data_IF_727553150498
#
_entry.id   IF_727553150498
#
_cell.length_a   1.000
_cell.length_b   1.000
_cell.length_c   1.000
_cell.angle_alpha   90.00
_cell.angle_beta   90.00
_cell.angle_gamma   90.00
#
_symmetry.space_group_name_H-M   'P 1'
#
loop_
_entity.id
_entity.type
_entity.pdbx_description
1 polymer ?
#
# COMPACT_ATOMS: atom_id res chain seq x y z
N UNK A 1 -20.24 -37.77 6.44
CA UNK A 1 -19.77 -39.12 5.87
C UNK A 1 -18.19 -38.66 6.13
N UNK A 2 -17.57 -39.58 6.96
CA UNK A 2 -16.31 -39.58 6.98
C UNK A 2 -15.62 -39.59 5.92
N UNK A 3 -13.81 -39.11 5.72
CA UNK A 3 -13.23 -39.24 4.25
C UNK A 3 -12.80 -40.34 4.14
N UNK A 4 -12.80 -41.27 3.18
CA UNK A 4 -11.50 -42.28 2.59
C UNK A 4 -10.50 -42.40 2.89
N UNK A 5 -9.67 -43.64 2.99
CA UNK A 5 -8.67 -43.18 3.21
C UNK A 5 -7.34 -42.48 2.40
N UNK A 6 -8.05 -42.52 1.28
CA UNK A 6 -7.65 -41.97 -0.13
C UNK A 6 -7.68 -40.57 0.30
N UNK A 7 -8.57 -40.13 0.44
CA UNK A 7 -9.25 -38.71 1.30
C UNK A 7 -7.90 -38.59 1.98
N UNK A 8 -8.14 -38.80 2.91
CA UNK A 8 -7.35 -38.90 4.20
C UNK A 8 -5.84 -38.28 3.95
N UNK A 9 -5.24 -39.56 2.59
CA UNK A 9 -3.72 -39.74 2.36
C UNK A 9 -3.21 -38.64 1.83
N UNK A 10 -4.23 -38.01 0.30
CA UNK A 10 -4.05 -36.84 -0.33
C UNK A 10 -4.02 -35.29 0.63
N UNK A 11 -4.60 -35.15 1.69
CA UNK A 11 -4.67 -34.66 2.72
C UNK A 11 -3.62 -34.38 3.52
N UNK A 12 -3.10 -35.05 3.66
CA UNK A 12 -1.52 -35.41 4.94
C UNK A 12 -0.45 -35.08 3.76
N UNK A 13 -0.32 -35.28 2.70
CA UNK A 13 0.29 -34.68 1.94
C UNK A 13 0.45 -33.14 1.69
N UNK A 14 -0.67 -32.51 1.45
CA UNK A 14 -0.91 -31.12 1.48
C UNK A 14 -0.37 -30.54 2.34
N UNK A 15 -1.03 -31.15 3.73
CA UNK A 15 -0.48 -30.97 5.18
C UNK A 15 1.24 -31.03 5.60
N UNK A 16 1.54 -31.84 4.94
CA UNK A 16 3.26 -31.87 4.98
C UNK A 16 4.13 -30.99 3.90
N UNK A 17 3.55 -31.24 2.77
CA UNK A 17 4.27 -30.06 1.69
C UNK A 17 4.04 -28.64 2.41
N UNK A 18 3.59 -27.94 2.90
CA UNK A 18 3.31 -26.73 3.80
C UNK A 18 3.82 -26.36 5.15
N UNK A 19 4.40 -25.62 5.36
CA UNK A 19 4.96 -24.93 6.61
C UNK A 19 3.77 -24.33 7.01
N UNK A 20 3.45 -24.58 8.28
CA UNK A 20 1.89 -24.24 9.08
C UNK A 20 3.03 -23.11 10.15
N UNK A 21 2.07 -21.90 10.50
CA UNK A 21 2.10 -20.69 11.47
C UNK A 21 0.78 -21.20 12.40
N UNK A 22 0.74 -21.32 13.76
CA UNK A 22 -0.12 -20.57 15.02
C UNK A 22 -0.08 -19.18 14.34
N UNK A 23 -1.18 -18.61 15.06
CA UNK A 23 -1.38 -16.47 15.26
C UNK A 23 -0.07 -16.61 15.71
N UNK A 24 0.01 -16.87 16.80
CA UNK A 24 1.26 -16.15 17.57
C UNK A 24 2.51 -16.03 16.97
N UNK A 25 2.94 -17.20 16.44
CA UNK A 25 4.14 -17.38 15.36
C UNK A 25 3.76 -16.77 13.77
N UNK A 26 2.91 -16.56 13.27
CA UNK A 26 2.88 -15.26 12.14
C UNK A 26 2.59 -14.17 12.49
N UNK A 27 1.91 -13.46 13.78
CA UNK A 27 2.40 -12.28 14.10
C UNK A 27 3.46 -11.80 14.41
N UNK A 28 4.65 -12.82 15.35
CA UNK A 28 6.11 -12.74 15.10
C UNK A 28 6.47 -12.58 13.87
N UNK A 29 6.35 -13.35 13.05
CA UNK A 29 7.12 -13.06 11.64
C UNK A 29 5.99 -11.82 10.19
N UNK A 30 4.90 -11.36 10.83
CA UNK A 30 4.27 -9.98 10.04
C UNK A 30 5.05 -8.99 10.20
N UNK A 31 5.75 -8.90 12.28
CA UNK A 31 6.47 -7.63 12.16
C UNK A 31 7.72 -7.82 11.74
N UNK A 32 8.18 -8.57 11.85
CA UNK A 32 9.76 -8.35 10.93
C UNK A 32 9.98 -8.33 9.33
N UNK A 33 10.83 -6.96 9.15
CA UNK A 33 10.75 -6.05 8.17
C UNK A 33 11.17 -7.65 6.80
N UNK A 34 10.58 -7.17 5.58
CA UNK A 34 10.59 -8.15 4.64
C UNK A 34 12.69 -8.28 3.83
N UNK A 35 13.50 -7.42 4.44
CA UNK A 35 14.66 -6.86 4.43
C UNK A 35 15.10 -7.53 5.93
N UNK A 36 15.99 -8.70 6.51
CA UNK A 36 16.21 -9.04 7.88
C UNK A 36 17.50 -7.98 8.55
N UNK A 37 18.21 -7.30 7.35
CA UNK A 37 18.80 -6.27 7.57
C UNK A 37 17.85 -5.14 8.57
N UNK A 38 16.71 -4.66 8.60
CA UNK A 38 16.18 -3.35 8.74
C UNK A 38 15.59 -3.75 10.33
N UNK A 39 15.54 -5.15 10.59
CA UNK A 39 14.93 -5.56 11.66
C UNK A 39 15.27 -4.82 13.46
N UNK A 40 16.60 -4.37 13.12
CA UNK A 40 17.25 -3.40 14.35
C UNK A 40 16.54 -2.20 14.32
N UNK A 41 15.69 -1.62 13.30
CA UNK A 41 14.85 -0.68 13.56
C UNK A 41 13.68 -0.75 14.18
N UNK A 42 13.13 -1.70 14.88
CA UNK A 42 11.85 -2.64 15.45
C UNK A 42 10.87 -2.58 14.66
N UNK A 43 9.52 -2.83 15.51
CA UNK A 43 8.90 -3.32 14.37
C UNK A 43 8.15 -2.26 13.75
N UNK A 44 7.91 -2.20 11.99
CA UNK A 44 7.65 -1.21 11.46
C UNK A 44 5.85 -1.58 10.99
N UNK A 45 5.43 -2.43 11.62
CA UNK A 45 3.83 -2.40 11.77
C UNK A 45 2.93 -2.31 12.98
N UNK A 46 2.37 -0.63 13.12
CA UNK A 46 1.50 -0.12 13.84
C UNK A 46 0.12 -0.78 14.32
N UNK A 47 0.15 -1.75 13.22
CA UNK A 47 -1.24 -2.14 13.22
C UNK A 47 -1.34 -3.59 14.78
N UNK A 48 -2.49 -2.92 15.08
CA UNK A 48 -2.71 -3.87 16.66
C UNK A 48 -3.64 -5.21 15.87
N UNK A 49 -3.12 -6.28 17.13
CA UNK A 49 -3.02 -7.57 16.95
C UNK A 49 -4.91 -7.83 16.60
N UNK A 50 -5.85 -7.07 17.29
CA UNK A 50 -7.00 -7.07 16.64
C UNK A 50 -7.84 -6.87 15.44
N UNK A 51 -6.95 -6.10 15.31
CA UNK A 51 -7.22 -5.56 13.83
C UNK A 51 -6.54 -6.33 12.65
N UNK A 52 -5.16 -7.11 12.79
CA UNK A 52 -4.98 -8.16 11.74
C UNK A 52 -6.06 -9.31 12.28
N UNK A 53 -6.14 -9.84 13.85
CA UNK A 53 -7.58 -10.62 13.23
C UNK A 53 -8.92 -10.52 12.61
N UNK A 54 -9.27 -9.35 12.66
CA UNK A 54 -10.41 -8.99 11.74
C UNK A 54 -10.38 -9.00 10.60
N UNK A 55 -9.23 -8.83 9.60
CA UNK A 55 -8.67 -9.11 8.31
C UNK A 55 -8.86 -10.06 8.49
N UNK A 56 -8.16 -11.02 9.24
CA UNK A 56 -8.33 -12.77 8.85
C UNK A 56 -9.70 -13.35 9.00
N UNK A 57 -10.59 -12.89 9.54
CA UNK A 57 -11.90 -13.17 9.91
C UNK A 57 -13.06 -12.78 8.27
N UNK A 58 -12.26 -11.37 8.10
CA UNK A 58 -13.01 -10.67 6.79
C UNK A 58 -12.92 -12.08 5.73
N UNK A 59 -11.58 -11.99 5.72
CA UNK A 59 -11.28 -13.24 4.69
C UNK A 59 -11.83 -14.41 4.83
N UNK A 60 -11.78 -15.09 5.44
CA UNK A 60 -12.23 -16.08 5.70
C UNK A 60 -13.67 -16.34 5.02
N UNK A 61 -14.58 -15.51 6.07
CA UNK A 61 -15.98 -15.32 5.56
C UNK A 61 -16.14 -15.07 4.11
N UNK A 62 -15.54 -13.89 3.92
CA UNK A 62 -16.04 -13.82 2.70
C UNK A 62 -14.97 -14.55 1.65
N UNK A 63 -14.14 -15.71 1.96
CA UNK A 63 -14.01 -16.89 0.75
C UNK A 63 -14.53 -17.68 1.02
N UNK A 64 -15.02 -17.85 2.24
CA UNK A 64 -16.58 -19.26 2.23
C UNK A 64 -17.23 -18.74 1.50
N UNK A 65 -17.96 -17.48 1.61
CA UNK A 65 -19.17 -16.71 0.79
C UNK A 65 -18.60 -16.86 -0.60
N UNK A 66 -17.59 -17.56 -1.22
CA UNK A 66 -17.01 -17.07 -2.72
C UNK A 66 -17.02 -16.00 -3.65
N UNK A 67 -16.43 -14.67 -2.62
CA UNK A 67 -17.32 -13.25 -3.01
C UNK A 67 -15.77 -12.91 -4.05
N UNK A 68 -14.75 -13.65 -4.00
CA UNK A 68 -13.74 -14.05 -5.15
C UNK A 68 -13.84 -14.63 -5.92
N UNK A 69 -14.84 -15.39 -6.70
CA UNK A 69 -15.31 -16.02 -7.79
C UNK A 69 -15.53 -14.83 -8.81
N UNK A 70 -15.31 -15.03 -9.92
CA UNK A 70 -15.91 -14.51 -10.85
C UNK A 70 -17.10 -14.38 -10.79
N UNK A 71 -17.66 -13.56 -11.49
CA UNK A 71 -19.31 -13.48 -11.94
C UNK A 71 -19.12 -13.43 -13.49
N UNK A 72 -20.77 -13.91 -13.99
CA UNK A 72 -20.75 -14.19 -15.57
C UNK A 72 -20.71 -12.56 -16.07
N UNK A 73 -21.38 -11.74 -15.70
CA UNK A 73 -21.52 -10.50 -15.89
C UNK A 73 -20.16 -9.25 -15.39
N UNK A 74 -19.45 -9.96 -15.16
CA UNK A 74 -18.41 -8.94 -14.89
C UNK A 74 -16.89 -8.44 -15.58
N UNK A 75 -16.54 -7.57 -16.02
CA UNK A 75 -15.80 -7.19 -16.83
C UNK A 75 -14.37 -7.54 -17.03
N UNK A 76 -13.46 -7.81 -17.79
CA UNK A 76 -11.95 -8.37 -17.81
C UNK A 76 -11.60 -7.19 -16.83
N UNK A 77 -11.64 -6.01 -16.93
CA UNK A 77 -10.99 -4.85 -15.86
C UNK A 77 -11.18 -4.66 -14.79
N UNK A 78 -12.83 -5.09 -14.59
CA UNK A 78 -12.76 -5.30 -13.14
C UNK A 78 -12.69 -6.28 -12.10
N UNK A 79 -12.35 -7.09 -12.83
CA UNK A 79 -11.89 -8.92 -12.21
C UNK A 79 -10.75 -8.85 -12.38
N UNK A 80 -9.50 -7.82 -13.55
CA UNK A 80 -8.19 -7.74 -13.06
C UNK A 80 -8.06 -6.86 -12.39
N UNK A 81 -8.69 -5.83 -11.68
CA UNK A 81 -8.22 -4.90 -10.53
C UNK A 81 -8.64 -5.66 -9.33
N UNK A 82 -9.59 -6.34 -9.31
CA UNK A 82 -9.71 -6.97 -7.90
C UNK A 82 -8.92 -8.00 -8.14
N UNK A 83 -8.23 -8.66 -8.72
CA UNK A 83 -6.87 -9.63 -8.51
C UNK A 83 -5.63 -9.20 -7.81
N UNK A 84 -5.87 -7.92 -8.22
CA UNK A 84 -4.36 -6.98 -7.55
C UNK A 84 -4.81 -6.38 -5.95
N UNK A 85 -6.34 -5.81 -6.13
CA UNK A 85 -6.93 -5.20 -5.02
C UNK A 85 -7.35 -5.71 -3.78
N UNK A 86 -7.95 -7.20 -4.03
CA UNK A 86 -8.92 -8.14 -3.51
C UNK A 86 -10.59 -7.61 -3.73
N UNK A 87 -11.22 -8.39 -3.08
CA UNK A 87 -12.92 -8.39 -3.69
C UNK A 87 -13.27 -8.22 -2.39
N UNK A 88 -14.27 -6.91 -2.06
CA UNK A 88 -14.91 -6.44 -1.15
C UNK A 88 -16.27 -6.52 -2.02
N UNK A 89 -17.18 -6.99 -0.72
CA UNK A 89 -18.68 -7.01 -0.94
C UNK A 89 -19.62 -7.15 0.72
N UNK A 90 -20.78 -5.87 0.40
CA UNK A 90 -21.41 -6.46 1.48
C UNK A 90 -22.03 -7.76 1.25
N UNK A 91 -22.15 -8.32 2.56
CA UNK A 91 -22.56 -9.64 2.44
C UNK A 91 -24.01 -9.28 3.36
N UNK A 92 -25.15 -10.50 3.51
CA UNK A 92 -25.60 -10.96 4.41
C UNK A 92 -25.66 -12.37 4.88
N UNK A 93 -24.85 -12.74 5.70
CA UNK A 93 -24.45 -14.26 6.47
C UNK A 93 -24.96 -15.00 7.71
N UNK A 94 -25.34 -16.28 7.98
CA UNK A 94 -25.28 -16.30 9.52
C UNK A 94 -24.06 -17.17 9.78
N UNK A 95 -24.44 -17.35 11.16
CA UNK A 95 -23.46 -18.19 11.64
C UNK A 95 -24.02 -19.11 12.79
N UNK A 96 -23.71 -20.41 13.19
CA UNK A 96 -24.31 -21.61 13.79
C UNK A 96 -23.53 -21.29 14.66
N UNK A 97 -24.01 -21.12 16.27
CA UNK A 97 -23.19 -21.66 17.72
C UNK A 97 -23.54 -22.68 18.21
N UNK A 98 -22.54 -23.13 19.00
CA UNK A 98 -23.07 -24.41 19.57
C UNK A 98 -23.73 -24.60 20.67
N UNK A 99 -24.44 -23.19 20.88
CA UNK A 99 -25.97 -23.60 21.81
C UNK A 99 -27.14 -23.08 20.73
N UNK A 100 -26.77 -23.78 19.64
CA UNK A 100 -28.31 -23.69 19.12
C UNK A 100 -28.81 -22.29 18.24
N UNK A 101 -27.69 -21.40 18.98
CA UNK A 101 -28.36 -20.17 18.50
C UNK A 101 -27.87 -19.51 16.63
N UNK A 102 -28.45 -19.63 16.07
CA UNK A 102 -28.13 -18.62 14.87
C UNK A 102 -28.22 -17.02 15.28
N UNK A 103 -27.18 -16.80 14.34
CA UNK A 103 -26.86 -15.03 13.94
C UNK A 103 -26.75 -14.39 12.98
N UNK A 104 -27.66 -13.35 12.73
CA UNK A 104 -27.69 -12.99 11.17
C UNK A 104 -26.39 -12.25 11.53
N UNK A 105 -25.37 -11.74 10.17
CA UNK A 105 -24.95 -10.69 10.13
C UNK A 105 -24.49 -9.71 9.22
N UNK A 106 -24.50 -8.56 8.96
CA UNK A 106 -24.67 -7.79 7.69
C UNK A 106 -23.05 -7.08 7.41
N UNK A 107 -22.11 -7.24 6.90
CA UNK A 107 -21.03 -7.11 7.02
C UNK A 107 -20.50 -6.58 5.89
N UNK A 108 -19.73 -5.70 5.77
CA UNK A 108 -18.50 -5.29 4.49
C UNK A 108 -17.38 -6.48 4.50
N UNK A 109 -17.35 -7.52 3.67
CA UNK A 109 -16.43 -8.37 3.89
C UNK A 109 -15.20 -7.85 2.87
N UNK A 110 -14.14 -8.34 2.97
CA UNK A 110 -12.97 -8.27 1.78
C UNK A 110 -12.32 -9.34 2.38
N UNK A 111 -12.21 -10.31 0.74
CA UNK A 111 -10.94 -11.31 0.47
C UNK A 111 -9.57 -10.61 -0.37
N UNK A 112 -8.29 -10.97 0.21
CA UNK A 112 -7.21 -10.21 -0.35
C UNK A 112 -6.43 -11.46 -1.44
N UNK A 113 -5.76 -10.95 -1.60
CA UNK A 113 -5.14 -11.63 -3.26
C UNK A 113 -4.44 -12.67 -2.48
N UNK A 114 -4.10 -13.89 -3.34
CA UNK A 114 -3.44 -15.09 -2.68
C UNK A 114 -2.84 -15.21 -4.12
N UNK A 115 -1.21 -14.96 -3.83
CA UNK A 115 0.11 -15.21 -4.45
C UNK A 115 0.54 -16.59 -4.57
N UNK A 116 -0.37 -18.01 -4.33
CA UNK A 116 0.04 -19.12 -5.07
C UNK A 116 1.48 -19.56 -5.96
N UNK A 117 0.83 -18.45 -6.71
CA UNK A 117 1.52 -18.58 -7.90
C UNK A 117 3.38 -18.33 -8.29
N UNK A 118 3.69 -17.84 -7.00
CA UNK A 118 4.73 -17.58 -6.19
C UNK A 118 5.63 -18.24 -5.55
N UNK A 119 4.98 -19.85 -5.25
CA UNK A 119 5.25 -20.87 -4.56
C UNK A 119 5.65 -21.76 -5.29
N UNK A 120 6.58 -22.05 -5.96
CA UNK A 120 6.38 -22.89 -6.93
C UNK A 120 7.28 -24.22 -6.68
N UNK A 121 7.82 -24.36 -5.73
CA UNK A 121 8.45 -25.48 -5.18
C UNK A 121 8.17 -26.62 -5.18
N UNK A 122 6.28 -26.81 -4.82
CA UNK A 122 5.33 -27.84 -5.08
C UNK A 122 4.04 -27.37 -5.48
N UNK A 123 3.51 -28.32 -6.45
CA UNK A 123 2.00 -27.96 -6.60
C UNK A 123 0.85 -28.20 -5.49
N UNK A 124 1.73 -28.67 -4.42
CA UNK A 124 0.66 -28.67 -2.77
C UNK A 124 0.79 -27.51 -1.96
N UNK A 125 1.56 -26.50 -2.39
CA UNK A 125 2.22 -25.34 -1.39
C UNK A 125 1.36 -24.07 -2.01
N UNK A 126 -0.08 -23.95 -1.02
CA UNK A 126 -0.97 -22.91 -1.44
C UNK A 126 -1.24 -22.08 -0.17
N UNK A 127 -2.37 -21.23 -0.45
CA UNK A 127 -2.47 -20.26 0.82
C UNK A 127 -3.69 -20.47 1.29
N UNK A 128 -3.48 -21.57 2.38
CA UNK A 128 -4.61 -22.15 3.04
C UNK A 128 -4.75 -21.59 4.98
N UNK A 129 -5.63 -21.16 4.79
CA UNK A 129 -6.57 -20.81 6.19
C UNK A 129 -7.06 -21.69 7.29
N UNK A 130 -6.75 -22.48 8.26
CA UNK A 130 -7.79 -23.14 9.20
C UNK A 130 -8.14 -22.59 10.53
N UNK A 131 -9.25 -22.48 10.54
CA UNK A 131 -9.61 -21.50 11.73
C UNK A 131 -10.84 -22.27 13.18
N UNK A 132 -10.86 -21.81 13.69
CA UNK A 132 -12.35 -22.10 14.57
C UNK A 132 -13.71 -21.46 14.01
N UNK A 133 -13.57 -20.72 12.84
CA UNK A 133 -15.13 -20.39 12.10
C UNK A 133 -15.40 -21.72 11.80
N UNK A 134 -14.37 -22.11 10.59
CA UNK A 134 -14.95 -23.21 10.13
C UNK A 134 -15.95 -24.35 10.79
N UNK A 135 -16.26 -24.52 11.67
CA UNK A 135 -17.14 -24.91 12.64
C UNK A 135 -18.50 -24.25 12.47
N UNK A 136 -18.39 -22.97 12.75
CA UNK A 136 -19.39 -22.31 12.81
C UNK A 136 -19.98 -21.41 11.16
N UNK A 137 -19.42 -22.14 10.29
CA UNK A 137 -19.35 -22.06 8.95
C UNK A 137 -20.01 -23.30 8.26
N UNK A 138 -19.75 -24.15 8.95
CA UNK A 138 -20.20 -25.86 8.58
C UNK A 138 -19.18 -26.31 6.97
N UNK A 139 -17.96 -25.34 7.53
CA UNK A 139 -16.94 -25.85 6.02
C UNK A 139 -16.13 -27.59 6.36
N UNK A 140 -16.73 -28.32 5.95
CA UNK A 140 -16.48 -29.52 6.56
C UNK A 140 -15.18 -30.01 5.92
N UNK A 141 -14.50 -29.43 4.92
CA UNK A 141 -13.12 -29.79 3.81
C UNK A 141 -12.38 -29.12 5.16
N UNK A 142 -12.66 -28.25 5.66
CA UNK A 142 -11.31 -27.21 6.25
C UNK A 142 -11.51 -27.78 8.04
N UNK A 143 -12.38 -28.33 8.32
CA UNK A 143 -12.95 -29.44 9.68
C UNK A 143 -12.04 -30.43 9.63
N UNK A 144 -12.06 -31.43 8.92
CA UNK A 144 -11.55 -32.39 8.68
C UNK A 144 -9.89 -32.43 8.49
N UNK A 145 -9.48 -31.20 7.42
CA UNK A 145 -8.06 -30.64 7.17
C UNK A 145 -7.43 -30.82 8.39
N UNK A 146 -8.27 -29.88 9.42
CA UNK A 146 -7.69 -29.23 10.56
C UNK A 146 -7.44 -30.59 11.50
N UNK A 147 -8.48 -31.62 11.32
CA UNK A 147 -8.62 -32.86 12.46
C UNK A 147 -7.54 -33.26 11.91
N UNK A 148 -7.03 -33.59 10.44
CA UNK A 148 -5.33 -34.79 9.97
C UNK A 148 -4.14 -33.50 10.80
N UNK A 149 -4.49 -32.44 10.50
CA UNK A 149 -3.50 -31.18 11.21
C UNK A 149 -2.60 -32.30 12.21
N UNK A 150 -3.63 -31.89 13.59
CA UNK A 150 -3.67 -31.75 14.69
C UNK A 150 -3.54 -33.80 14.91
N UNK A 151 -3.88 -34.18 14.29
CA UNK A 151 -3.59 -35.60 14.51
C UNK A 151 -1.42 -35.80 14.08
N UNK A 152 -1.53 -34.96 13.35
CA UNK A 152 0.55 -35.18 12.98
C UNK A 152 1.44 -34.32 13.93
N UNK A 153 0.85 -33.14 14.22
CA UNK A 153 1.52 -32.13 14.93
C UNK A 153 1.12 -31.48 16.23
N UNK A 154 -0.59 -32.13 16.56
CA UNK A 154 -0.70 -31.53 17.91
C UNK A 154 -0.93 -32.52 19.19
N UNK A 155 0.26 -31.69 20.11
CA UNK A 155 0.31 -32.77 21.22
C UNK A 155 -1.11 -33.04 21.81
N UNK A 156 -1.17 -34.07 22.51
CA UNK A 156 -2.23 -34.62 22.85
C UNK A 156 -2.73 -33.53 24.30
N UNK A 157 -4.25 -32.83 24.31
CA UNK A 157 -4.49 -31.81 25.51
C UNK A 157 -4.68 -30.75 25.18
N UNK A 158 -4.07 -30.03 24.00
CA UNK A 158 -3.93 -28.50 23.58
C UNK A 158 -5.46 -28.46 23.11
N UNK A 159 -6.13 -27.22 23.86
CA UNK A 159 -7.26 -26.83 23.07
C UNK A 159 -7.00 -26.74 21.43
N UNK A 160 -8.38 -26.57 20.05
CA UNK A 160 -8.33 -26.12 18.87
C UNK A 160 -8.05 -24.94 19.09
N UNK A 161 -6.13 -24.40 18.02
CA UNK A 161 -5.85 -23.58 17.95
C UNK A 161 -6.63 -22.52 17.06
N UNK A 162 -6.58 -21.52 17.42
CA UNK A 162 -7.82 -20.03 16.88
C UNK A 162 -7.03 -20.09 15.20
N UNK A 163 -6.00 -19.94 14.71
CA UNK A 163 -6.14 -19.74 13.38
C UNK A 163 -4.49 -20.78 12.77
N UNK A 164 -4.65 -21.24 12.07
CA UNK A 164 -3.31 -22.09 11.31
C UNK A 164 -3.27 -21.78 10.21
N UNK A 165 -2.49 -20.96 9.48
CA UNK A 165 -1.76 -21.07 8.22
C UNK A 165 -0.57 -21.29 7.56
N UNK A 166 -0.74 -21.61 6.25
CA UNK A 166 0.28 -21.97 5.62
C UNK A 166 1.34 -20.96 5.68
N UNK A 167 2.43 -20.88 4.68
CA UNK A 167 3.22 -19.87 4.37
C UNK A 167 3.05 -18.44 3.32
N UNK A 168 2.26 -19.52 2.04
CA UNK A 168 1.75 -18.77 0.98
C UNK A 168 0.65 -17.90 1.85
N UNK A 169 -0.12 -18.22 2.67
CA UNK A 169 -1.53 -17.42 2.84
C UNK A 169 -0.71 -16.73 3.87
N UNK A 170 0.37 -16.53 4.92
CA UNK A 170 1.03 -15.56 5.47
C UNK A 170 1.87 -14.34 5.03
N UNK A 171 2.26 -15.07 3.77
CA UNK A 171 3.06 -13.97 2.74
C UNK A 171 2.15 -13.01 2.51
N UNK A 172 0.72 -13.58 1.90
CA UNK A 172 -0.08 -12.77 1.35
C UNK A 172 -1.13 -11.43 1.86
N UNK A 173 -0.83 -12.63 3.75
CA UNK A 173 -1.43 -11.53 4.40
C UNK A 173 -0.32 -10.43 4.90
N UNK A 174 0.87 -10.90 4.92
CA UNK A 174 1.63 -9.73 5.00
C UNK A 174 1.49 -8.64 3.92
N UNK A 175 1.16 -8.97 2.82
CA UNK A 175 1.25 -7.79 2.00
C UNK A 175 0.07 -6.96 1.86
N UNK A 176 -0.64 -8.19 2.69
CA UNK A 176 -2.39 -6.97 2.40
C UNK A 176 -2.36 -6.26 4.38
N UNK A 177 -1.44 -6.34 4.65
CA UNK A 177 -1.36 -5.68 5.95
C UNK A 177 -0.28 -4.00 5.61
N UNK A 178 0.37 -4.68 4.86
CA UNK A 178 0.92 -3.21 4.12
C UNK A 178 0.66 -2.69 3.15
N UNK A 179 -0.65 -2.57 2.51
CA UNK A 179 -1.25 -2.34 1.61
C UNK A 179 -2.30 -1.75 2.71
N UNK A 180 -2.72 -1.78 3.50
CA UNK A 180 -3.80 -1.17 4.74
C UNK A 180 -3.12 -0.65 5.84
N UNK A 181 -1.80 -0.14 5.96
CA UNK A 181 -1.14 0.42 6.85
C UNK A 181 -0.25 1.59 6.18
N UNK A 182 0.14 0.92 5.00
CA UNK A 182 1.15 2.13 3.96
C UNK A 182 -0.14 1.73 2.72
N UNK A 183 -1.28 2.06 3.31
CA UNK A 183 -1.98 2.62 1.15
C UNK A 183 -1.35 3.17 0.93
N UNK A 184 -1.41 2.69 -1.03
CA UNK A 184 -0.86 3.55 -2.04
C UNK A 184 -1.40 4.64 -1.87
N UNK A 185 -2.71 5.20 -1.48
CA UNK A 185 -3.15 6.71 -1.01
C UNK A 185 -2.35 6.91 -0.96
N UNK A 186 -2.15 8.47 -2.26
CA UNK A 186 -0.78 9.01 -2.83
C UNK A 186 -0.62 10.05 -1.23
N UNK A 187 -1.78 10.05 -0.57
CA UNK A 187 -1.73 10.97 0.21
C UNK A 187 -2.14 10.13 1.93
N UNK A 188 -0.98 10.31 2.61
CA UNK A 188 -1.28 9.33 4.04
C UNK A 188 -2.11 11.05 5.34
N UNK A 189 -2.31 11.96 4.75
CA UNK A 189 -3.06 13.17 5.44
C UNK A 189 -4.67 12.98 5.08
N UNK A 190 -5.55 12.93 6.51
CA UNK A 190 -6.76 13.22 6.50
C UNK A 190 -7.24 14.52 6.79
N UNK A 191 -8.60 15.03 6.63
CA UNK A 191 -9.03 16.50 6.91
C UNK A 191 -9.55 16.41 7.89
N UNK A 192 -9.11 17.47 9.26
CA UNK A 192 -9.73 17.52 10.30
C UNK A 192 -11.16 17.02 10.35
N UNK A 193 -11.70 16.01 11.39
CA UNK A 193 -12.64 15.84 10.85
C UNK A 193 -13.98 16.67 11.99
N UNK A 194 -15.20 16.61 11.50
CA UNK A 194 -16.34 17.97 11.89
C UNK A 194 -16.53 17.48 13.16
N UNK A 195 -15.90 16.42 13.84
CA UNK A 195 -16.17 16.28 15.40
C UNK A 195 -14.30 16.91 16.14
N UNK A 196 -13.73 16.65 15.73
CA UNK A 196 -12.90 17.29 16.19
C UNK A 196 -12.59 19.18 15.95
N UNK A 197 -13.22 19.28 14.70
CA UNK A 197 -13.17 21.05 14.34
C UNK A 197 -14.59 21.19 15.95
N UNK A 198 -15.03 20.83 15.86
CA UNK A 198 -16.37 21.42 16.73
C UNK A 198 -15.41 20.95 18.47
N UNK A 199 -15.61 19.74 18.67
CA UNK A 199 -14.70 19.97 20.06
C UNK A 199 -13.38 20.98 20.39
N UNK A 200 -13.08 21.95 19.18
CA UNK A 200 -11.91 22.76 19.31
C UNK A 200 -12.73 24.00 19.26
N UNK A 201 -14.12 24.27 19.23
CA UNK A 201 -14.92 25.48 19.18
C UNK A 201 -15.81 25.41 20.32
N UNK A 202 -15.33 25.41 21.69
CA UNK A 202 -16.34 25.32 22.54
C UNK A 202 -16.94 26.33 23.37
N UNK A 203 -17.84 26.52 23.72
CA UNK A 203 -18.76 27.55 24.28
C UNK A 203 -17.79 28.34 25.10
N UNK A 204 -17.01 28.16 26.16
CA UNK A 204 -16.02 29.07 26.88
C UNK A 204 -15.38 30.03 25.94
N UNK A 205 -14.80 29.32 24.67
CA UNK A 205 -13.81 29.95 23.84
C UNK A 205 -14.12 30.74 22.78
N UNK A 206 -15.62 30.43 22.36
CA UNK A 206 -16.02 31.01 21.20
C UNK A 206 -16.04 32.60 20.43
N UNK A 207 -16.07 33.25 21.78
CA UNK A 207 -16.48 35.02 21.63
C UNK A 207 -15.24 35.96 21.42
N UNK A 208 -14.09 34.48 22.45
CA UNK A 208 -12.88 35.88 22.13
C UNK A 208 -11.88 35.10 21.13
N UNK A 209 -11.86 33.71 21.23
CA UNK A 209 -10.84 32.81 20.75
C UNK A 209 -10.69 32.15 19.09
N UNK A 210 -12.21 32.60 18.42
CA UNK A 210 -12.57 31.61 17.61
C UNK A 210 -11.82 31.89 15.92
N UNK A 211 -11.29 33.42 16.23
CA UNK A 211 -10.45 32.96 14.81
C UNK A 211 -8.70 32.95 15.18
N UNK A 212 -8.69 32.59 16.50
CA UNK A 212 -6.68 31.67 16.83
C UNK A 212 -7.37 30.32 16.53
N UNK A 213 -8.63 30.08 16.87
CA UNK A 213 -8.58 28.27 16.98
C UNK A 213 -8.75 27.93 15.37
N UNK A 214 -9.22 28.75 14.54
CA UNK A 214 -10.14 28.79 12.82
C UNK A 214 -8.19 28.60 12.45
N UNK A 215 -7.28 29.48 12.68
CA UNK A 215 -6.22 29.92 12.59
C UNK A 215 -5.50 28.71 12.31
N UNK A 216 -5.49 27.87 13.88
CA UNK A 216 -4.56 26.70 14.29
C UNK A 216 -4.84 25.81 13.45
N UNK A 217 -6.06 25.26 13.30
CA UNK A 217 -6.81 24.62 12.24
C UNK A 217 -6.11 24.14 11.22
N UNK A 218 -6.23 25.95 10.60
CA UNK A 218 -5.46 26.25 9.07
C UNK A 218 -4.01 25.81 8.99
N UNK A 219 -3.20 26.61 10.26
CA UNK A 219 -1.64 25.92 10.17
C UNK A 219 -1.53 24.59 10.47
N UNK A 220 -2.08 23.91 11.34
CA UNK A 220 -1.90 22.65 11.44
C UNK A 220 -2.19 21.68 9.96
N UNK A 221 -3.04 21.92 9.58
CA UNK A 221 -3.30 21.46 8.02
C UNK A 221 -2.37 21.38 7.42
N UNK A 222 -1.61 22.55 6.98
CA UNK A 222 -0.69 23.63 5.82
C UNK A 222 0.66 22.68 6.16
N UNK A 223 0.89 22.72 7.21
CA UNK A 223 2.05 21.95 8.15
C UNK A 223 1.96 20.81 7.20
N UNK A 224 1.10 19.42 7.18
CA UNK A 224 0.81 18.77 7.33
C UNK A 224 0.95 18.16 5.39
N UNK A 225 0.14 19.13 5.16
CA UNK A 225 0.31 19.46 3.29
C UNK A 225 1.97 19.36 3.20
N UNK A 226 2.50 20.38 3.65
CA UNK A 226 4.27 20.76 3.56
C UNK A 226 4.94 19.52 3.82
N UNK A 227 4.68 18.69 4.91
CA UNK A 227 5.39 17.91 4.96
C UNK A 227 5.10 16.58 3.98
N UNK A 228 4.40 16.15 3.71
CA UNK A 228 3.67 15.16 2.71
C UNK A 228 4.87 15.94 1.36
N UNK A 229 4.64 17.13 0.96
CA UNK A 229 5.08 17.39 -0.43
C UNK A 229 6.40 17.48 -0.23
N UNK A 230 7.20 17.39 1.13
CA UNK A 230 8.60 17.45 1.63
C UNK A 230 9.21 15.77 1.56
N UNK A 231 7.94 14.61 2.23
CA UNK A 231 8.11 13.57 1.74
C UNK A 231 8.59 13.01 0.27
N UNK A 232 7.86 13.37 -0.59
CA UNK A 232 7.52 13.33 -2.12
C UNK A 232 8.70 13.79 -2.82
N UNK A 233 8.92 14.80 -2.23
CA UNK A 233 10.25 15.48 -3.05
C UNK A 233 11.55 14.54 -2.71
N UNK A 234 11.43 14.35 -1.65
CA UNK A 234 12.30 12.94 -1.24
C UNK A 234 12.52 11.90 -2.00
N UNK A 235 11.57 11.46 -2.18
CA UNK A 235 11.54 10.45 -2.74
C UNK A 235 11.72 10.92 -4.07
N UNK A 236 11.47 11.59 -5.03
CA UNK A 236 11.32 12.34 -6.45
C UNK A 236 13.19 12.30 -6.82
N UNK A 237 13.84 12.96 -5.52
CA UNK A 237 15.30 13.46 -5.34
C UNK A 237 16.21 12.12 -5.80
N UNK A 238 15.89 10.57 -5.44
CA UNK A 238 16.42 9.47 -5.31
C UNK A 238 16.21 8.90 -6.86
N UNK A 239 15.28 9.41 -7.60
CA UNK A 239 15.29 9.11 -9.19
C UNK A 239 16.10 10.11 -9.56
N UNK A 240 15.88 11.28 -10.30
CA UNK A 240 16.84 12.53 -10.08
C UNK A 240 18.33 11.74 -9.60
N UNK A 241 18.87 11.45 -8.75
CA UNK A 241 20.39 11.20 -8.54
C UNK A 241 20.22 9.99 -9.56
N UNK A 242 19.83 9.13 -9.47
CA UNK A 242 19.99 7.34 -10.30
C UNK A 242 20.57 8.31 -11.81
N UNK A 243 18.80 9.18 -12.94
CA UNK A 243 19.59 9.90 -13.62
C UNK A 243 20.88 10.83 -13.81
N UNK A 244 21.09 11.74 -12.68
CA UNK A 244 22.22 12.31 -12.33
C UNK A 244 23.53 11.16 -12.75
N UNK A 245 23.36 10.30 -11.70
CA UNK A 245 24.49 8.79 -12.03
C UNK A 245 25.03 8.65 -13.16
N UNK A 246 24.18 8.28 -14.13
CA UNK A 246 23.86 8.31 -16.07
C UNK A 246 24.45 9.22 -16.61
N UNK A 247 24.19 10.69 -16.37
CA UNK A 247 25.03 11.92 -16.80
C UNK A 247 26.30 12.23 -16.73
N UNK A 248 26.56 11.64 -15.34
CA UNK A 248 27.69 11.75 -14.87
C UNK A 248 28.56 10.65 -15.43
N UNK A 249 28.24 9.27 -15.31
CA UNK A 249 29.13 8.68 -16.48
C UNK A 249 29.85 9.31 -17.79
N UNK A 250 28.26 9.75 -18.77
CA UNK A 250 28.79 10.20 -20.02
C UNK A 250 29.74 10.81 -19.91
N UNK A 251 29.81 12.30 -18.94
CA UNK A 251 30.28 13.21 -19.09
C UNK A 251 31.69 13.09 -19.12
N UNK A 252 31.83 12.33 -17.21
CA UNK A 252 33.36 11.58 -17.42
C UNK A 252 34.21 10.77 -18.21
N UNK A 253 32.97 9.75 -18.74
CA UNK A 253 34.02 8.21 -19.09
C UNK A 253 34.22 9.14 -20.98
N UNK A 254 33.56 10.00 -21.49
CA UNK A 254 34.08 10.94 -22.43
C UNK A 254 35.51 11.38 -22.49
N UNK A 255 35.95 11.85 -21.33
CA UNK A 255 37.41 12.40 -21.39
C UNK A 255 37.98 11.01 -21.84
N UNK A 256 37.56 10.17 -21.07
CA UNK A 256 38.81 9.18 -20.63
C UNK A 256 38.71 7.85 -21.86
N UNK A 257 37.37 7.70 -22.45
CA UNK A 257 37.51 6.45 -23.31
C UNK A 257 36.30 7.36 -25.37
N UNK A 258 36.95 8.72 -25.14
CA UNK A 258 36.08 9.14 -26.11
C UNK A 258 35.88 9.04 -27.32
N UNK A 259 36.71 8.07 -27.79
CA UNK A 259 35.70 7.10 -29.23
C UNK A 259 35.07 6.33 -28.96
N UNK A 260 34.76 5.44 -27.88
CA UNK A 260 33.61 4.91 -27.71
C UNK A 260 32.48 5.47 -26.56
N UNK A 261 32.94 6.75 -25.97
CA UNK A 261 31.74 7.44 -25.14
C UNK A 261 30.79 8.28 -26.67
N UNK A 262 31.86 9.03 -27.24
CA UNK A 262 31.32 9.51 -28.35
C UNK A 262 29.77 8.38 -29.77
N UNK A 263 30.82 7.16 -29.77
CA UNK A 263 29.79 5.82 -30.84
C UNK A 263 28.99 5.94 -29.97
N UNK A 264 28.67 5.70 -28.89
CA UNK A 264 27.76 5.52 -27.89
C UNK A 264 26.68 6.80 -27.81
N UNK A 265 26.93 7.76 -27.92
CA UNK A 265 25.98 8.86 -27.54
C UNK A 265 25.11 9.38 -29.01
N UNK A 266 25.94 8.97 -30.14
CA UNK A 266 26.11 9.15 -31.41
C UNK A 266 24.89 8.08 -31.54
N UNK A 267 24.61 6.80 -31.41
CA UNK A 267 23.69 5.60 -31.15
C UNK A 267 22.29 6.11 -30.73
N UNK A 268 22.61 6.20 -29.51
CA UNK A 268 21.40 6.93 -28.18
C UNK A 268 21.19 8.19 -29.13
N UNK A 269 21.77 9.33 -29.79
CA UNK A 269 21.05 10.38 -30.28
C UNK A 269 19.83 10.35 -31.46
N UNK A 270 20.55 8.97 -32.23
CA UNK A 270 20.29 8.75 -33.73
C UNK A 270 18.62 8.14 -32.98
N UNK A 271 18.71 7.30 -31.94
CA UNK A 271 17.44 6.89 -31.51
C UNK A 271 16.33 7.57 -30.42
N UNK A 272 16.76 8.69 -30.82
CA UNK A 272 16.06 10.06 -29.95
C UNK A 272 16.29 9.48 -27.77
N UNK A 273 16.80 8.48 -27.99
CA UNK A 273 17.20 8.50 -26.22
C UNK A 273 17.48 9.32 -25.44
N UNK A 274 19.42 9.90 -26.25
CA UNK A 274 19.77 10.96 -25.47
C UNK A 274 18.87 12.27 -25.27
N UNK A 275 18.21 12.79 -26.34
CA UNK A 275 17.48 13.84 -25.80
C UNK A 275 16.41 13.99 -24.68
N UNK A 276 15.73 12.67 -24.90
CA UNK A 276 14.89 12.16 -24.28
C UNK A 276 15.43 12.18 -22.87
N UNK A 277 16.45 11.19 -22.70
CA UNK A 277 16.62 11.48 -21.21
C UNK A 277 17.43 12.90 -20.73
N UNK A 278 18.07 13.75 -21.45
CA UNK A 278 18.45 15.16 -20.69
C UNK A 278 16.70 15.75 -20.59
N UNK A 279 15.79 16.01 -21.38
CA UNK A 279 14.70 16.11 -21.20
C UNK A 279 13.85 16.06 -19.70
N UNK A 280 13.97 14.49 -19.41
CA UNK A 280 13.39 14.03 -18.02
C UNK A 280 13.85 14.50 -17.13
N UNK A 281 15.53 14.71 -16.84
CA UNK A 281 16.65 15.02 -16.16
C UNK A 281 16.35 16.60 -16.18
N UNK A 282 15.71 17.00 -17.05
CA UNK A 282 15.86 18.75 -16.62
C UNK A 282 14.23 18.93 -16.28
N UNK A 283 13.13 17.84 -16.44
CA UNK A 283 12.16 17.95 -15.20
C UNK A 283 12.41 17.89 -13.82
N UNK A 284 12.91 16.54 -13.91
CA UNK A 284 13.70 16.03 -12.42
C UNK A 284 14.46 17.64 -11.68
N UNK A 285 15.14 17.96 -12.52
CA UNK A 285 15.87 19.07 -12.08
C UNK A 285 14.65 20.81 -11.25
N UNK A 286 13.61 20.39 -11.62
CA UNK A 286 12.80 21.41 -11.02
C UNK A 286 12.30 20.98 -9.83
N UNK A 287 12.08 21.25 -8.73
CA UNK A 287 11.12 20.96 -7.85
C UNK A 287 9.60 20.35 -7.84
N UNK A 288 9.36 19.50 -6.87
CA UNK A 288 7.51 18.98 -6.74
C UNK A 288 7.05 20.50 -6.11
N UNK A 289 6.41 21.24 -6.34
CA UNK A 289 6.06 22.33 -5.48
C UNK A 289 3.94 22.69 -5.88
N UNK A 290 3.88 22.22 -4.18
CA UNK A 290 2.25 22.21 -3.95
C UNK A 290 1.90 23.15 -2.98
N UNK A 291 1.66 24.17 -3.50
CA UNK A 291 1.28 25.84 -2.13
C UNK A 291 -0.10 25.71 -1.69
N UNK A 292 -0.79 26.01 -1.10
CA UNK A 292 -1.94 25.99 -0.27
C UNK A 292 -1.32 27.78 0.46
N UNK A 293 -2.37 28.40 -0.22
CA UNK A 293 -2.59 29.78 -0.09
C UNK A 293 -2.85 30.12 1.05
N UNK A 294 -2.31 30.45 2.29
CA UNK A 294 -2.46 30.30 3.82
C UNK A 294 -3.55 31.62 4.08
N UNK A 295 -2.91 33.07 3.45
CA UNK A 295 -3.21 33.89 3.65
C UNK A 295 -4.81 34.45 2.72
N UNK A 296 -4.92 33.73 1.53
CA UNK A 296 -6.03 33.75 1.00
C UNK A 296 -7.22 33.07 1.91
N UNK A 297 -6.68 31.78 2.21
CA UNK A 297 -7.70 31.06 2.96
C UNK A 297 -8.03 31.35 4.10
N UNK A 298 -7.08 32.38 4.71
CA UNK A 298 -7.46 33.10 6.23
C UNK A 298 -8.20 34.32 6.30
N UNK A 299 -7.92 35.36 5.26
CA UNK A 299 -8.97 36.22 4.90
C UNK A 299 -10.15 35.87 4.21
N UNK A 300 -10.31 34.92 3.60
CA UNK A 300 -11.77 34.53 2.94
C UNK A 300 -12.33 34.17 4.51
N UNK A 301 -12.19 33.58 5.43
CA UNK A 301 -12.77 33.09 6.84
C UNK A 301 -12.92 34.70 7.52
N UNK A 302 -12.28 35.37 7.57
CA UNK A 302 -12.39 36.62 8.39
C UNK A 302 -13.54 37.34 7.41
N UNK A 303 -13.74 37.36 6.50
CA UNK A 303 -14.21 38.42 5.70
C UNK A 303 -16.03 37.18 5.66
N UNK A 304 -16.27 36.43 6.03
CA UNK A 304 -17.17 35.36 5.60
C UNK A 304 -17.76 35.32 7.14
N UNK A 305 -16.83 35.62 8.12
CA UNK A 305 -17.49 35.03 9.46
C UNK A 305 -16.91 35.61 10.50
N UNK A 306 -16.00 37.14 10.52
CA UNK A 306 -15.64 37.52 11.64
C UNK A 306 -15.99 39.55 11.51
N UNK A 307 -16.63 39.71 10.53
CA UNK A 307 -17.17 40.92 10.58
C UNK A 307 -18.20 41.41 11.27
N UNK A 308 -17.86 42.72 11.64
CA UNK A 308 -18.49 43.13 13.11
C UNK A 308 -20.16 43.33 13.30
N UNK A 309 -20.82 42.29 11.57
CA UNK A 309 -22.45 42.94 12.00
C UNK A 309 -23.20 41.71 11.22
N UNK A 310 -22.29 40.19 11.63
CA UNK A 310 -22.79 39.12 11.56
C UNK A 310 -23.83 38.80 12.47
N UNK A 311 -25.32 38.80 11.78
CA UNK A 311 -26.36 38.22 11.92
C UNK A 311 -26.82 36.71 12.12
N UNK A 312 -26.25 35.54 13.27
CA UNK A 312 -26.18 34.72 13.01
C UNK A 312 -26.39 34.18 14.74
N UNK A 313 -26.85 33.03 14.56
CA UNK A 313 -27.24 32.43 16.09
C UNK A 313 -25.55 31.39 16.33
N UNK A 314 -24.97 31.40 17.67
CA UNK A 314 -23.62 30.90 17.83
C UNK A 314 -23.33 29.86 17.14
N UNK A 315 -24.75 28.54 17.47
CA UNK A 315 -24.50 27.28 16.95
C UNK A 315 -24.78 27.73 15.38
N UNK A 316 -25.49 28.41 14.75
CA UNK A 316 -25.66 28.09 12.97
C UNK A 316 -23.98 29.04 12.44
N UNK A 317 -23.29 29.82 13.45
CA UNK A 317 -22.09 30.02 13.40
C UNK A 317 -20.95 28.49 13.14
N UNK A 318 -20.44 28.01 14.49
CA UNK A 318 -20.08 27.09 14.57
C UNK A 318 -20.24 26.01 13.68
N UNK A 319 -21.90 25.60 13.42
CA UNK A 319 -22.04 24.67 11.90
C UNK A 319 -21.42 24.88 10.83
N UNK A 320 -21.65 26.52 10.19
CA UNK A 320 -21.11 26.57 9.16
C UNK A 320 -19.28 26.99 8.73
N UNK A 321 -18.89 27.72 10.41
CA UNK A 321 -16.95 27.19 10.56
C UNK A 321 -16.62 25.78 10.14
N UNK A 322 -17.37 24.65 10.78
CA UNK A 322 -17.01 23.46 11.06
C UNK A 322 -16.85 23.04 9.31
N UNK A 323 -18.39 23.63 8.60
CA UNK A 323 -17.96 22.91 7.32
C UNK A 323 -17.39 23.57 6.16
N UNK A 324 -17.06 24.56 6.28
CA UNK A 324 -15.78 25.43 5.49
C UNK A 324 -14.51 25.51 6.22
N UNK A 325 -14.05 24.74 7.33
CA UNK A 325 -12.92 24.46 7.34
C UNK A 325 -12.78 22.86 6.81
N UNK A 326 -13.60 21.98 7.08
CA UNK A 326 -13.55 20.85 6.66
C UNK A 326 -13.48 20.84 4.98
N UNK A 327 -14.22 21.40 4.29
CA UNK A 327 -14.33 21.66 2.66
C UNK A 327 -13.10 22.19 1.86
N UNK A 328 -12.49 23.35 2.85
CA UNK A 328 -11.30 23.78 2.21
C UNK A 328 -10.14 22.51 2.54
N UNK A 329 -10.21 22.21 3.39
CA UNK A 329 -9.40 20.98 3.88
C UNK A 329 -9.28 19.76 2.71
N UNK A 330 -10.49 19.26 2.36
CA UNK A 330 -10.90 18.43 1.40
C UNK A 330 -10.51 18.78 0.26
N UNK A 331 -10.89 19.97 -0.26
CA UNK A 331 -10.25 20.09 -1.82
C UNK A 331 -9.10 20.45 -2.07
N UNK A 332 -8.16 20.89 -0.79
CA UNK A 332 -6.98 20.73 -1.22
C UNK A 332 -6.19 19.77 -1.34
N UNK A 333 -6.82 18.69 -0.33
CA UNK A 333 -6.05 17.08 -0.10
C UNK A 333 -6.80 16.78 -1.72
N UNK A 334 -7.67 16.57 -2.23
CA UNK A 334 -8.41 16.01 -4.08
C UNK A 334 -7.03 17.28 -4.64
N UNK A 335 -7.09 18.09 -4.73
CA UNK A 335 -6.15 18.77 -5.79
C UNK A 335 -4.73 18.37 -4.91
N UNK A 336 -4.03 18.06 -4.33
CA UNK A 336 -2.47 17.39 -4.10
C UNK A 336 -2.64 16.08 -4.65
N UNK A 337 -3.41 15.07 -4.41
CA UNK A 337 -3.81 14.33 -4.72
C UNK A 337 -3.50 13.77 -6.31
N UNK A 338 -4.28 14.56 -7.11
CA UNK A 338 -3.75 15.24 -8.52
C UNK A 338 -2.67 15.42 -8.84
N UNK A 339 -1.99 16.02 -8.02
CA UNK A 339 -0.72 16.71 -8.54
C UNK A 339 0.17 15.85 -8.00
N UNK A 340 0.01 15.17 -6.84
CA UNK A 340 1.48 13.66 -6.78
C UNK A 340 0.95 12.57 -7.67
N UNK A 341 -0.52 12.13 -8.32
CA UNK A 341 -0.58 11.40 -8.80
C UNK A 341 0.17 11.75 -10.53
N UNK A 342 0.05 12.62 -11.02
CA UNK A 342 0.72 12.97 -11.67
C UNK A 342 2.18 12.84 -12.21
N UNK A 343 2.68 13.37 -10.78
CA UNK A 343 4.59 13.25 -10.61
C UNK A 343 4.57 11.50 -10.10
N UNK A 344 4.00 11.00 -9.76
CA UNK A 344 3.97 9.66 -9.47
C UNK A 344 4.11 8.82 -11.13
N UNK A 345 2.94 9.22 -11.72
CA UNK A 345 3.12 8.42 -13.04
C UNK A 345 4.35 8.99 -13.92
N UNK A 346 4.68 9.99 -13.69
CA UNK A 346 6.02 10.88 -14.50
C UNK A 346 7.14 9.79 -14.29
N UNK A 347 7.26 9.89 -12.75
CA UNK A 347 8.34 9.01 -12.06
C UNK A 347 8.40 7.90 -12.65
N UNK A 348 7.32 7.04 -12.59
CA UNK A 348 7.20 5.78 -12.70
C UNK A 348 7.59 5.20 -14.29
N UNK A 349 7.06 6.17 -15.28
CA UNK A 349 7.33 6.91 -16.67
C UNK A 349 9.06 6.80 -16.87
N UNK A 350 9.74 7.50 -16.11
CA UNK A 350 11.14 7.80 -15.76
C UNK A 350 11.69 6.60 -15.35
N UNK A 351 11.65 5.89 -14.90
CA UNK A 351 12.27 4.77 -14.38
C UNK A 351 12.16 3.48 -15.17
N UNK A 352 11.30 3.38 -15.64
CA UNK A 352 11.11 2.43 -17.12
C UNK A 352 11.97 3.15 -17.98
N UNK A 353 12.24 4.11 -18.64
CA UNK A 353 12.71 5.06 -19.35
C UNK A 353 14.28 4.32 -18.84
N UNK A 354 14.93 5.32 -17.73
CA UNK A 354 16.07 4.66 -16.81
C UNK A 354 16.34 3.06 -17.81
N UNK A 355 15.84 2.11 -16.75
CA UNK A 355 16.18 0.86 -16.84
C UNK A 355 16.19 0.86 -18.51
N UNK A 356 15.57 1.01 -19.57
CA UNK A 356 15.16 1.00 -21.05
C UNK A 356 16.97 1.68 -21.86
N UNK A 357 17.03 3.03 -21.22
CA UNK A 357 18.36 3.70 -21.81
C UNK A 357 19.44 2.66 -21.31
N UNK A 358 19.57 2.28 -20.07
CA UNK A 358 20.88 1.80 -19.53
C UNK A 358 21.38 0.38 -19.90
N UNK A 359 19.90 -0.06 -20.25
CA UNK A 359 20.18 -1.93 -20.72
C UNK A 359 20.44 -1.60 -22.34
N UNK A 360 20.38 -0.60 -22.82
CA UNK A 360 21.07 0.37 -24.57
C UNK A 360 22.32 0.51 -24.12
N UNK A 361 22.53 1.34 -23.43
CA UNK A 361 24.11 1.78 -22.84
C UNK A 361 24.93 -0.06 -22.55
N UNK A 362 24.43 -0.47 -21.78
CA UNK A 362 25.10 -1.78 -22.16
C UNK A 362 25.46 -2.32 -23.33
N UNK A 363 24.72 -2.86 -24.20
CA UNK A 363 24.42 -3.00 -25.41
C UNK A 363 24.99 -2.75 -26.61
N UNK A 364 25.66 -1.74 -26.22
CA UNK A 364 26.45 -0.77 -26.95
C UNK A 364 27.44 -0.78 -26.91
N UNK A 365 27.95 -0.52 -25.65
CA UNK A 365 29.13 -0.81 -25.11
C UNK A 365 30.15 -2.43 -25.64
N UNK A 366 28.74 -3.42 -25.11
CA UNK A 366 29.15 -4.83 -25.49
C UNK A 366 29.44 -4.76 -26.86
N UNK A 367 29.07 -4.15 -28.08
CA UNK A 367 28.87 -4.30 -29.83
C UNK A 367 29.91 -3.58 -30.02
N UNK A 368 30.37 -2.46 -29.05
CA UNK A 368 31.64 -1.93 -29.04
C UNK A 368 33.36 -2.61 -28.47
N UNK A 369 32.91 -3.81 -27.74
CA UNK A 369 34.16 -4.77 -27.38
C UNK A 369 34.69 -3.75 -26.21
N UNK A 370 33.97 -2.71 -25.32
CA UNK A 370 34.21 -1.70 -24.38
C UNK A 370 35.44 -2.61 -23.60
N UNK A 371 35.97 -2.02 -22.76
CA UNK A 371 36.88 -2.10 -21.86
C UNK A 371 36.15 -2.80 -20.41
N UNK A 372 36.78 -3.82 -19.95
CA UNK A 372 36.14 -4.53 -18.68
C UNK A 372 36.02 -3.10 -17.61
N UNK A 373 37.12 -1.68 -17.56
CA UNK A 373 37.21 -1.01 -16.32
C UNK A 373 35.88 -0.22 -16.64
N UNK A 374 35.19 -0.11 -18.02
CA UNK A 374 33.87 0.70 -18.59
C UNK A 374 32.48 0.11 -18.06
N UNK A 375 33.18 -1.23 -18.14
CA UNK A 375 31.73 -1.97 -17.51
C UNK A 375 31.67 -1.68 -16.12
N UNK A 376 32.96 -1.90 -15.32
CA UNK A 376 33.19 -1.75 -14.17
C UNK A 376 32.32 -0.28 -13.68
N UNK A 377 32.49 0.56 -14.07
CA UNK A 377 31.93 1.95 -14.00
C UNK A 377 30.32 1.87 -14.31
N UNK A 378 29.83 1.51 -15.16
CA UNK A 378 28.89 1.40 -15.49
C UNK A 378 27.67 0.84 -14.61
N UNK A 379 28.59 -0.55 -13.69
CA UNK A 379 28.18 -1.20 -12.83
C UNK A 379 27.73 -0.09 -11.56
N UNK A 380 28.88 0.39 -11.14
CA UNK A 380 28.84 1.26 -10.19
C UNK A 380 28.32 3.03 -10.10
N UNK A 381 27.83 3.13 -11.74
CA UNK A 381 26.58 4.12 -11.85
C UNK A 381 25.29 3.27 -11.47
N UNK A 382 25.32 2.44 -11.39
CA UNK A 382 23.38 1.69 -10.91
C UNK A 382 22.99 1.59 -12.46
N UNK A 383 23.62 1.44 -13.58
CA UNK A 383 23.33 0.91 -14.43
C UNK A 383 23.69 -0.72 -14.64
N UNK A 384 22.52 -1.01 -14.48
CA UNK A 384 22.86 -3.11 -15.06
C UNK A 384 22.81 -3.49 -16.03
#
# INVERSE_FOLDING_TARGET
MGLSEKEKFEIRKVIKANKWYTFEEAESDLRKHWQPENDKNGDYLSMKRSQIQKILRSDILGTYLEINKRKKDQSDDEWFIQTIYGWSKKEKFFLDYSDDREKEYNEELHVFPKYDKLFPESELEQSIILSSFDELLGDTDKMEMREIYEELYGGSGKGKTLYLMTEPYLFALKHEIERRQYPTSTIGISPHSPKEILARISEENFSYNLQTIVYTLIDEFIYSINDEVFKHQKARNEERQRFQEIADFLKKWKTIYSEEIQKLEKVLSNETLLEEFYAILNKFNQPFEYLVDEKLIKNKFDEKYLHENLQISSDELKKAVKQTIYSVEKYNLDKLASALSADTEFISKSAIFRHQISSRIHEILQNLNADSLLFSSLRNAGIE
#
